data_IF_253164569825
#
_entry.id   IF_253164569825
#
_cell.length_a   1.000
_cell.length_b   1.000
_cell.length_c   1.000
_cell.angle_alpha   90.00
_cell.angle_beta   90.00
_cell.angle_gamma   90.00
#
_symmetry.space_group_name_H-M   'P 1'
#
loop_
_entity.id
_entity.type
_entity.pdbx_description
1 polymer ?
#
# COMPACT_ATOMS: atom_id res chain seq x y z
N UNK A 1 13.49 12.24 5.79
CA UNK A 1 12.86 10.98 5.02
C UNK A 1 12.42 9.73 5.07
N UNK A 2 13.46 8.16 5.65
CA UNK A 2 13.07 6.85 5.63
C UNK A 2 11.90 7.09 6.96
N UNK A 3 12.07 7.78 8.01
CA UNK A 3 11.18 7.46 8.91
C UNK A 3 9.85 8.18 8.56
N UNK A 4 9.62 9.40 8.04
CA UNK A 4 8.75 10.55 7.89
C UNK A 4 7.54 9.05 6.73
N UNK A 5 7.94 8.29 5.77
CA UNK A 5 7.79 7.50 4.79
C UNK A 5 7.38 6.63 5.46
N UNK A 6 7.80 6.01 6.90
CA UNK A 6 7.28 4.80 7.72
C UNK A 6 5.79 5.17 8.31
N UNK A 7 6.21 6.46 9.33
CA UNK A 7 5.00 7.32 9.69
C UNK A 7 3.93 6.90 8.66
N UNK A 8 3.95 7.60 7.46
CA UNK A 8 2.47 7.86 6.65
C UNK A 8 1.87 6.39 6.12
N UNK A 9 3.12 5.78 6.16
CA UNK A 9 3.11 3.75 5.82
C UNK A 9 1.86 3.50 6.91
N UNK A 10 2.33 3.42 8.42
CA UNK A 10 1.80 3.48 9.57
C UNK A 10 0.45 3.76 8.94
N UNK A 11 0.10 5.17 9.38
CA UNK A 11 -1.38 5.90 9.71
C UNK A 11 -2.08 5.29 8.42
N UNK A 12 -1.44 5.21 7.05
CA UNK A 12 -2.06 5.20 5.90
C UNK A 12 -3.23 3.58 6.22
N UNK A 13 -2.51 2.77 6.69
CA UNK A 13 -2.78 1.53 7.11
C UNK A 13 -3.76 1.43 8.28
N UNK A 14 -3.56 2.41 9.11
CA UNK A 14 -4.42 2.13 10.56
C UNK A 14 -5.55 3.04 9.66
N UNK A 15 -5.76 4.09 8.83
CA UNK A 15 -6.56 4.18 8.23
C UNK A 15 -7.75 3.40 7.38
N UNK A 16 -7.03 2.73 6.42
CA UNK A 16 -7.46 1.55 5.29
C UNK A 16 -7.92 0.93 6.58
N UNK A 17 -7.86 0.43 7.85
CA UNK A 17 -8.90 -0.66 8.85
C UNK A 17 -10.03 0.14 9.08
N UNK A 18 -9.69 1.25 9.66
CA UNK A 18 -10.47 2.18 10.22
C UNK A 18 -11.81 2.15 9.10
N UNK A 19 -11.46 2.49 7.76
CA UNK A 19 -12.30 2.87 6.66
C UNK A 19 -12.78 1.49 6.17
N UNK A 20 -13.09 0.76 6.89
CA UNK A 20 -13.38 -0.97 6.51
C UNK A 20 -13.21 -1.60 5.32
N UNK A 21 -11.71 -1.83 5.11
CA UNK A 21 -10.89 -2.92 4.36
C UNK A 21 -11.05 -4.38 5.07
N UNK A 22 -11.92 -5.08 6.31
CA UNK A 22 -11.81 -5.87 6.95
C UNK A 22 -13.60 -6.14 6.18
N UNK A 23 -14.95 -5.15 6.08
CA UNK A 23 -15.62 -5.34 5.20
C UNK A 23 -15.85 -5.90 4.07
N UNK A 24 -15.11 -4.35 3.30
CA UNK A 24 -14.77 -4.85 1.98
C UNK A 24 -14.55 -6.45 1.13
N UNK A 25 -13.63 -7.00 2.07
CA UNK A 25 -12.90 -8.02 1.97
C UNK A 25 -13.88 -9.57 1.88
N UNK A 26 -15.12 -8.86 3.39
CA UNK A 26 -16.08 -9.82 3.08
C UNK A 26 -16.64 -10.09 1.95
N UNK A 27 -17.34 -8.74 1.93
CA UNK A 27 -18.45 -8.60 0.82
C UNK A 27 -18.02 -9.36 -0.62
N UNK A 28 -16.69 -8.87 -1.07
CA UNK A 28 -16.18 -9.85 -2.01
C UNK A 28 -16.13 -11.33 -2.15
N UNK A 29 -16.02 -11.74 -0.95
CA UNK A 29 -16.33 -12.98 -0.92
C UNK A 29 -17.69 -13.81 -0.81
N UNK A 30 -18.49 -13.30 -0.59
CA UNK A 30 -20.13 -12.90 -0.32
C UNK A 30 -20.51 -12.83 -1.50
N UNK A 31 -19.66 -12.24 -2.29
CA UNK A 31 -20.07 -11.90 -3.60
C UNK A 31 -19.74 -12.96 -5.21
N UNK A 32 -18.78 -13.93 -4.71
CA UNK A 32 -18.33 -15.23 -4.91
C UNK A 32 -16.76 -14.94 -5.62
N UNK A 33 -16.47 -13.68 -5.37
CA UNK A 33 -15.46 -13.91 -5.80
C UNK A 33 -13.95 -14.64 -5.22
N UNK A 34 -13.76 -15.34 -6.05
CA UNK A 34 -12.29 -16.80 -5.76
C UNK A 34 -11.44 -15.82 -4.84
N UNK A 35 -11.21 -16.38 -3.14
CA UNK A 35 -10.14 -16.21 -2.75
C UNK A 35 -8.57 -16.04 -3.26
N UNK A 36 -8.70 -17.06 -4.23
CA UNK A 36 -7.57 -17.36 -5.02
C UNK A 36 -7.20 -15.96 -6.24
N UNK A 37 -8.37 -15.26 -6.20
CA UNK A 37 -8.01 -14.27 -7.18
C UNK A 37 -6.92 -13.12 -7.12
N UNK A 38 -6.12 -12.59 -8.41
CA UNK A 38 -5.26 -11.60 -7.96
C UNK A 38 -5.57 -10.71 -6.41
N UNK A 39 -6.62 -10.03 -6.75
CA UNK A 39 -6.72 -9.05 -5.42
C UNK A 39 -6.33 -9.60 -4.26
N UNK A 40 -6.83 -10.17 -3.79
CA UNK A 40 -6.49 -11.18 -2.24
C UNK A 40 -5.09 -11.18 -2.10
N UNK A 41 -3.98 -11.48 -3.40
CA UNK A 41 -2.79 -11.48 -2.96
C UNK A 41 -2.40 -9.94 -2.50
N UNK A 42 -2.97 -9.27 -3.14
CA UNK A 42 -2.59 -7.92 -2.64
C UNK A 42 -2.46 -7.39 -0.85
N UNK A 43 -1.43 -6.55 -0.68
CA UNK A 43 -1.15 -5.52 1.01
C UNK A 43 -2.53 -5.68 1.45
N UNK A 44 -2.55 -6.31 2.77
CA UNK A 44 -4.00 -5.67 3.75
C UNK A 44 -5.11 -6.93 2.96
N UNK A 45 -5.28 -6.85 1.43
CA UNK A 45 -6.16 -8.12 1.60
C UNK A 45 -6.10 -9.77 1.62
N UNK A 46 -4.70 -9.65 1.41
CA UNK A 46 -3.69 -11.17 1.78
C UNK A 46 -4.03 -11.10 3.47
N UNK A 47 -4.09 -10.09 4.27
CA UNK A 47 -3.80 -10.45 5.68
C UNK A 47 -5.24 -10.36 6.10
N UNK A 48 -5.97 -9.85 5.79
CA UNK A 48 -7.29 -9.64 5.64
C UNK A 48 -8.05 -11.05 5.57
N UNK A 49 -7.58 -11.62 4.78
CA UNK A 49 -8.02 -13.05 4.33
C UNK A 49 -7.71 -14.10 5.36
N UNK A 50 -6.29 -13.95 5.65
CA UNK A 50 -6.00 -14.80 6.86
C UNK A 50 -7.21 -14.72 8.44
N UNK A 51 -6.97 -13.28 8.60
CA UNK A 51 -8.11 -12.54 9.77
C UNK A 51 -9.71 -13.52 9.55
N UNK A 52 -9.62 -13.65 8.65
CA UNK A 52 -11.29 -14.30 8.20
C UNK A 52 -11.38 -15.47 8.12
N UNK A 53 -9.83 -16.38 8.07
CA UNK A 53 -10.13 -17.57 8.13
C UNK A 53 -9.61 -17.82 9.73
N UNK A 54 -9.80 -17.11 10.73
CA UNK A 54 -9.29 -17.18 12.06
C UNK A 54 -7.57 -17.67 12.12
N UNK A 55 -6.99 -17.28 11.09
CA UNK A 55 -5.28 -17.87 10.98
C UNK A 55 -4.77 -17.13 12.16
N UNK A 56 -4.85 -15.76 12.03
CA UNK A 56 -4.10 -14.65 12.84
C UNK A 56 -4.93 -13.97 13.35
N UNK A 57 -4.96 -13.09 14.79
CA UNK A 57 -5.49 -11.77 15.01
C UNK A 57 -5.57 -10.77 14.22
N UNK A 58 -6.58 -9.95 14.97
CA UNK A 58 -6.36 -8.55 13.87
C UNK A 58 -5.41 -7.52 14.25
N UNK A 59 -4.73 -7.90 15.34
CA UNK A 59 -3.56 -6.63 15.65
C UNK A 59 -2.44 -7.28 14.93
N UNK A 60 -2.22 -8.71 15.14
CA UNK A 60 -1.35 -9.40 13.83
C UNK A 60 -1.21 -8.86 12.34
N UNK A 61 -2.68 -8.86 12.17
CA UNK A 61 -3.38 -8.38 10.52
C UNK A 61 -2.66 -7.43 10.45
N UNK A 62 -2.89 -6.18 10.99
CA UNK A 62 -2.69 -4.81 11.17
C UNK A 62 -1.21 -4.60 10.84
N UNK A 63 -0.25 -5.00 11.94
CA UNK A 63 1.24 -5.19 12.13
C UNK A 63 2.01 -5.76 10.26
N UNK A 64 1.51 -7.09 10.40
CA UNK A 64 1.57 -7.51 8.93
C UNK A 64 1.70 -6.76 7.90
N UNK A 65 0.66 -6.16 7.91
CA UNK A 65 0.23 -5.09 7.03
C UNK A 65 0.91 -4.09 6.40
N UNK A 66 1.31 -3.49 8.18
CA UNK A 66 2.25 -2.39 8.07
C UNK A 66 3.82 -3.02 7.84
N UNK A 67 4.36 -3.73 8.14
CA UNK A 67 5.49 -4.28 8.05
C UNK A 67 6.06 -4.59 6.08
N UNK A 68 4.79 -5.47 6.05
CA UNK A 68 5.11 -5.86 4.80
C UNK A 68 4.67 -4.80 3.72
N UNK A 69 3.81 -3.55 3.81
CA UNK A 69 3.82 -2.18 2.97
C UNK A 69 5.41 -1.74 2.56
N UNK A 70 6.10 -1.46 4.21
CA UNK A 70 7.47 -0.90 4.34
C UNK A 70 7.87 -1.69 3.64
N UNK A 71 8.18 -2.98 3.49
CA UNK A 71 9.16 -3.62 2.67
C UNK A 71 9.13 -3.73 1.06
N UNK A 72 7.29 -3.41 0.95
CA UNK A 72 7.44 -3.20 -0.41
C UNK A 72 7.57 -1.83 -1.06
N UNK A 73 7.47 -0.68 -0.09
CA UNK A 73 7.80 0.92 -0.56
C UNK A 73 9.73 0.56 -0.70
N UNK A 74 10.22 -0.07 0.26
CA UNK A 74 11.54 -0.13 -0.24
C UNK A 74 11.94 -0.80 -1.09
N UNK A 75 11.19 -1.94 -1.47
CA UNK A 75 11.50 -2.67 -3.10
C UNK A 75 10.91 -1.58 -4.35
N UNK A 76 9.72 -1.45 -3.77
CA UNK A 76 9.76 0.12 -5.39
C UNK A 76 11.13 0.69 -5.26
N UNK A 77 11.59 1.48 -4.17
CA UNK A 77 12.34 2.32 -4.26
C UNK A 77 13.87 2.13 -4.79
N UNK A 78 13.90 0.47 -4.14
CA UNK A 78 15.40 0.23 -4.98
C UNK A 78 15.22 -0.41 -6.23
N UNK A 79 14.00 -0.38 -7.19
CA UNK A 79 14.16 -0.71 -8.15
C UNK A 79 13.58 0.96 -9.04
N UNK A 80 13.20 1.80 -8.83
CA UNK A 80 13.25 2.96 -9.29
C UNK A 80 15.20 3.32 -9.40
N UNK A 81 15.33 3.43 -8.02
CA UNK A 81 16.99 4.19 -8.02
C UNK A 81 17.62 3.35 -9.16
N UNK A 82 17.49 2.21 -9.93
CA UNK A 82 18.05 1.45 -11.35
C UNK A 82 17.46 1.91 -12.05
N UNK A 83 16.96 2.82 -12.54
CA UNK A 83 15.82 3.40 -13.83
C UNK A 83 16.74 5.03 -14.45
N UNK A 84 17.14 4.79 -15.63
CA UNK A 84 17.34 5.84 -16.07
C UNK A 84 16.82 6.57 -16.32
N UNK A 85 16.56 7.98 -16.49
CA UNK A 85 15.49 8.83 -17.00
C UNK A 85 14.49 9.16 -15.94
N UNK A 86 14.71 8.52 -14.55
CA UNK A 86 13.76 9.54 -13.70
C UNK A 86 14.29 10.71 -12.84
N UNK A 87 13.21 11.26 -12.98
CA UNK A 87 13.17 12.93 -12.42
C UNK A 87 12.69 12.51 -10.72
N UNK A 88 13.55 12.99 -9.82
CA UNK A 88 12.89 12.80 -8.44
C UNK A 88 12.24 14.06 -7.99
N UNK A 89 11.17 14.03 -6.96
CA UNK A 89 10.57 15.29 -6.23
C UNK A 89 10.49 14.56 -5.35
N UNK A 90 10.81 16.19 -4.17
CA UNK A 90 9.83 16.04 -2.61
C UNK A 90 8.07 15.77 -3.16
N UNK A 91 7.43 14.88 -2.34
CA UNK A 91 6.36 14.89 -2.34
C UNK A 91 5.39 15.86 -1.78
N UNK A 92 6.37 16.63 -1.26
CA UNK A 92 5.38 18.41 -0.80
C UNK A 92 5.83 19.37 -1.89
N UNK A 93 6.65 19.25 -2.17
CA UNK A 93 6.71 20.12 -4.00
C UNK A 93 6.42 19.84 -5.10
N UNK A 94 4.77 20.15 -4.54
CA UNK A 94 3.76 20.37 -6.10
C UNK A 94 4.23 21.37 -6.64
N UNK A 95 4.80 22.60 -6.74
CA UNK A 95 4.84 23.48 -7.37
C UNK A 95 6.18 22.87 -8.51
N UNK A 96 6.86 22.50 -7.98
CA UNK A 96 8.01 22.10 -9.39
C UNK A 96 7.82 20.36 -9.86
N UNK A 97 7.10 20.12 -9.30
CA UNK A 97 6.31 18.87 -10.24
C UNK A 97 5.42 19.24 -11.29
N UNK A 98 4.47 20.15 -10.92
CA UNK A 98 4.02 21.00 -12.32
C UNK A 98 4.33 21.61 -13.29
N UNK A 99 5.71 22.66 -12.74
CA UNK A 99 6.39 23.26 -13.75
C UNK A 99 7.03 22.10 -14.59
N UNK A 100 7.99 20.80 -13.65
CA UNK A 100 8.43 19.61 -14.42
C UNK A 100 7.54 18.66 -15.70
N UNK A 101 6.25 18.89 -15.35
CA UNK A 101 5.25 18.26 -16.17
C UNK A 101 4.99 19.11 -17.25
N UNK A 102 5.15 20.46 -17.39
CA UNK A 102 4.29 21.39 -18.10
C UNK A 102 5.62 21.69 -18.84
N UNK A 103 6.82 21.50 -18.90
CA UNK A 103 8.02 21.52 -19.64
C UNK A 103 8.42 20.53 -20.40
N UNK A 104 7.99 19.30 -19.69
CA UNK A 104 8.36 17.74 -20.41
C UNK A 104 7.45 17.19 -21.05
N UNK A 105 5.89 17.32 -21.05
CA UNK A 105 4.91 17.07 -21.74
C UNK A 105 4.14 17.72 -22.13
N UNK A 106 4.79 17.46 -23.99
CA UNK A 106 3.74 17.94 -24.70
C UNK A 106 3.06 17.10 -24.68
#
# INVERSE_FOLDING_TARGET
ERKDLYTRIEERVDKMFERGITREVQELLQKGVDKNSPPFRALGYKYVLKLLKKEIPLEETITLTKRDTRHYAKRQMTWFRKMEGIKWFSPHDFPSILEYVKNNLN
#
